data_IF_727568294068
#
_entry.id   IF_727568294068
#
_cell.length_a   1.000
_cell.length_b   1.000
_cell.length_c   1.000
_cell.angle_alpha   90.00
_cell.angle_beta   90.00
_cell.angle_gamma   90.00
#
_symmetry.space_group_name_H-M   'P 1'
#
loop_
_entity.id
_entity.type
_entity.pdbx_description
1 polymer ?
#
# COMPACT_ATOMS: atom_id res chain seq x y z
N UNK A 1 10.76 1.96 -7.62
CA UNK A 1 12.74 1.68 -7.84
C UNK A 1 13.38 2.04 -6.55
N UNK A 2 13.57 3.11 -5.82
CA UNK A 2 14.23 3.46 -4.77
C UNK A 2 13.94 2.23 -3.49
N UNK A 3 12.64 2.07 -3.04
CA UNK A 3 12.93 1.25 -2.19
C UNK A 3 12.94 -0.59 -2.46
N UNK A 4 12.68 -0.92 -3.46
CA UNK A 4 13.53 -1.63 -4.13
C UNK A 4 14.52 -2.61 -4.06
N UNK A 5 15.43 -0.89 -4.36
CA UNK A 5 16.56 -1.40 -4.27
C UNK A 5 17.17 -0.93 -2.85
N UNK A 6 16.39 -0.39 -1.93
CA UNK A 6 16.78 -0.80 -0.35
C UNK A 6 17.14 -2.34 0.03
N UNK A 7 15.93 -2.78 -0.60
CA UNK A 7 14.72 -4.23 0.02
C UNK A 7 16.08 -5.08 -0.66
N UNK A 8 16.70 -5.40 -1.49
CA UNK A 8 17.28 -5.85 -1.98
C UNK A 8 18.87 -6.59 -1.30
N UNK A 9 19.28 -5.89 -0.29
CA UNK A 9 19.97 -5.51 0.62
C UNK A 9 19.26 -6.81 2.04
N UNK A 10 18.09 -6.92 2.17
CA UNK A 10 17.94 -8.00 2.99
C UNK A 10 17.17 -8.82 2.38
N UNK A 11 17.57 -9.95 1.66
CA UNK A 11 16.98 -11.55 1.37
C UNK A 11 15.71 -11.94 2.45
N UNK A 12 15.99 -12.00 3.77
CA UNK A 12 15.51 -12.51 4.49
C UNK A 12 14.44 -11.59 5.21
N UNK A 13 14.22 -10.97 4.20
CA UNK A 13 12.22 -10.28 4.69
C UNK A 13 11.31 -10.92 3.55
N UNK A 14 11.87 -11.32 2.61
CA UNK A 14 10.72 -12.34 1.90
C UNK A 14 9.70 -13.24 2.94
N UNK A 15 8.85 -13.45 2.92
CA UNK A 15 7.71 -14.27 3.67
C UNK A 15 7.29 -14.99 2.02
N UNK A 16 7.98 -16.45 2.12
CA UNK A 16 7.30 -17.03 0.55
C UNK A 16 7.86 -16.61 -0.51
N UNK A 17 6.71 -17.02 -0.97
CA UNK A 17 6.37 -16.66 -2.65
C UNK A 17 6.28 -14.93 -2.55
N UNK A 18 5.63 -14.72 -1.09
CA UNK A 18 4.37 -13.18 -1.39
C UNK A 18 5.83 -11.91 -2.44
N UNK A 19 5.04 -11.37 -2.67
CA UNK A 19 5.89 -10.29 -2.96
C UNK A 19 5.96 -8.96 -1.89
N UNK A 20 6.72 -8.41 -1.69
CA UNK A 20 7.52 -7.22 -1.02
C UNK A 20 6.73 -6.35 -1.33
N UNK A 21 6.37 -5.93 -2.29
CA UNK A 21 5.36 -4.44 -2.55
C UNK A 21 4.01 -4.97 -3.57
N UNK A 22 3.58 -3.83 -3.19
CA UNK A 22 2.29 -3.44 -4.60
C UNK A 22 2.11 -1.68 -4.93
N UNK A 23 1.78 -2.03 -6.05
CA UNK A 23 1.30 -0.69 -6.63
C UNK A 23 0.03 0.15 -5.78
N UNK A 24 0.36 1.13 -5.37
CA UNK A 24 -0.98 2.12 -5.20
C UNK A 24 -1.13 2.83 -6.70
N UNK A 25 -2.42 2.95 -6.53
CA UNK A 25 -2.61 3.99 -7.80
C UNK A 25 -2.37 5.23 -7.57
N UNK A 26 -2.18 6.16 -9.06
CA UNK A 26 -2.61 7.69 -9.35
C UNK A 26 -3.78 8.44 -9.85
N UNK A 27 -4.24 9.42 -9.26
CA UNK A 27 -5.59 10.07 -9.79
C UNK A 27 -4.83 11.46 -10.74
N UNK A 28 -5.62 11.59 -11.67
CA UNK A 28 -5.07 13.37 -12.32
C UNK A 28 -5.53 14.50 -11.33
N UNK A 29 -4.46 15.38 -11.13
CA UNK A 29 -5.37 16.32 -10.26
C UNK A 29 -5.97 17.34 -10.65
N UNK A 30 -6.64 17.79 -10.99
CA UNK A 30 -7.93 18.22 -11.33
C UNK A 30 -7.89 20.32 -11.07
N UNK A 31 -8.54 21.01 -12.26
CA UNK A 31 -8.58 22.15 -11.73
C UNK A 31 -9.49 23.06 -10.95
N UNK A 32 -9.58 23.41 -9.88
CA UNK A 32 -10.38 23.72 -9.22
C UNK A 32 -11.50 24.60 -9.20
N UNK A 33 -11.54 25.03 -10.24
CA UNK A 33 -13.06 26.15 -10.99
C UNK A 33 -13.53 25.32 -12.36
N UNK A 34 -12.98 24.42 -13.12
CA UNK A 34 -13.18 23.51 -14.04
C UNK A 34 -13.24 21.98 -13.65
N UNK A 35 -12.76 20.86 -12.81
CA UNK A 35 -13.01 20.04 -12.07
C UNK A 35 -12.50 19.14 -13.37
N UNK A 36 -11.43 19.99 -14.71
CA UNK A 36 -10.95 19.14 -15.38
C UNK A 36 -9.64 18.58 -15.21
N UNK A 37 -8.90 17.84 -15.76
CA UNK A 37 -7.45 17.41 -15.48
C UNK A 37 -6.55 18.23 -15.75
N UNK A 38 -5.51 18.84 -15.07
CA UNK A 38 -4.49 19.82 -15.30
C UNK A 38 -3.60 19.55 -16.08
N UNK A 39 -3.05 20.59 -16.98
CA UNK A 39 -2.05 20.11 -18.40
C UNK A 39 -0.99 21.33 -17.72
N UNK A 40 0.63 20.44 -17.17
CA UNK A 40 1.82 20.91 -17.01
C UNK A 40 2.82 20.80 -17.76
N UNK A 41 2.58 21.48 -18.66
CA UNK A 41 4.06 21.07 -19.59
C UNK A 41 5.04 20.89 -19.00
N UNK A 42 6.08 21.64 -18.01
CA UNK A 42 6.93 22.28 -17.55
C UNK A 42 7.60 20.32 -16.71
N UNK A 43 6.18 19.65 -16.27
CA UNK A 43 7.12 18.82 -15.68
C UNK A 43 5.57 17.53 -15.74
N UNK A 44 5.14 17.12 -16.19
CA UNK A 44 4.28 16.17 -16.45
C UNK A 44 3.73 15.22 -15.27
N UNK A 45 4.89 14.98 -14.76
CA UNK A 45 4.70 14.29 -13.23
C UNK A 45 3.95 14.92 -12.12
N UNK A 46 3.98 16.22 -12.10
CA UNK A 46 2.99 17.32 -11.52
C UNK A 46 1.54 17.45 -11.57
N UNK A 47 1.24 16.77 -12.79
CA UNK A 47 -0.29 16.43 -13.48
C UNK A 47 -0.83 15.38 -12.25
N UNK A 48 -0.15 14.40 -11.34
CA UNK A 48 -0.68 13.48 -10.80
C UNK A 48 -0.86 13.42 -9.64
N UNK A 49 -1.02 12.82 -8.26
CA UNK A 49 -1.16 12.39 -7.33
C UNK A 49 -1.58 10.88 -6.91
N UNK A 50 -1.22 10.57 -5.86
CA UNK A 50 -1.48 9.15 -4.85
C UNK A 50 -2.66 9.76 -4.45
N UNK A 51 -4.20 8.81 -4.46
CA UNK A 51 -5.59 9.02 -4.26
C UNK A 51 -5.15 8.87 -2.55
N UNK A 52 -4.03 9.02 -2.13
CA UNK A 52 -3.67 8.81 -0.67
C UNK A 52 -4.09 7.29 -0.13
N UNK A 53 -3.41 6.94 1.48
CA UNK A 53 -3.01 5.52 1.80
C UNK A 53 -4.69 4.91 2.21
N UNK A 54 -5.99 5.44 1.57
CA UNK A 54 -7.34 4.35 1.54
C UNK A 54 -7.67 3.83 0.51
N UNK A 55 -6.20 3.75 -0.39
CA UNK A 55 -6.41 3.33 -2.07
C UNK A 55 -5.86 1.80 -1.37
N UNK A 56 -5.34 1.48 -0.40
CA UNK A 56 -4.92 0.17 0.01
C UNK A 56 -5.63 -0.68 -0.44
N UNK A 57 -6.62 -0.68 0.34
CA UNK A 57 -8.20 -1.92 0.03
C UNK A 57 -7.88 -2.38 -1.63
N UNK A 58 -8.35 -0.93 -2.47
CA UNK A 58 -8.49 -1.40 -3.49
C UNK A 58 -7.33 -1.86 -4.57
N UNK A 59 -5.76 -1.31 -4.23
CA UNK A 59 -4.45 -1.62 -5.21
C UNK A 59 -4.02 -3.29 -4.21
N UNK A 60 -4.88 -3.46 -2.81
CA UNK A 60 -5.08 -5.30 -2.73
C UNK A 60 -5.39 -5.77 -3.78
N UNK A 61 -6.86 -5.46 -3.78
CA UNK A 61 -7.33 -6.19 -4.92
C UNK A 61 -7.31 -6.22 -6.12
N UNK A 62 -6.97 -5.23 -6.61
CA UNK A 62 -6.57 -5.43 -8.24
C UNK A 62 -5.33 -5.57 -8.30
N UNK A 63 -4.51 -5.97 -7.70
CA UNK A 63 -2.86 -6.25 -8.03
C UNK A 63 -3.12 -8.12 -7.88
N UNK A 64 -3.72 -8.36 -7.21
CA UNK A 64 -4.36 -9.91 -6.71
C UNK A 64 -3.48 -10.16 -5.79
N UNK A 65 -2.77 -9.24 -4.74
CA UNK A 65 -2.06 -9.72 -3.60
C UNK A 65 -2.86 -10.28 -2.67
N UNK A 66 -4.17 -9.35 -2.46
CA UNK A 66 -5.04 -9.94 -1.56
C UNK A 66 -5.67 -11.45 -1.11
N UNK A 67 -5.72 -11.51 -2.67
CA UNK A 67 -6.11 -13.31 -3.05
C UNK A 67 -4.90 -14.04 -2.70
N UNK A 68 -3.30 -13.84 -2.86
CA UNK A 68 -1.96 -14.63 -3.08
C UNK A 68 -2.31 -14.42 -1.25
N UNK A 69 -2.48 -13.94 -0.63
CA UNK A 69 -2.25 -13.51 1.20
C UNK A 69 -3.68 -14.77 1.37
N UNK A 70 -5.01 -14.76 0.89
CA UNK A 70 -5.93 -15.18 1.71
C UNK A 70 -5.61 -16.81 1.41
N UNK A 71 -5.02 -17.30 0.25
CA UNK A 71 -4.89 -18.48 -0.35
C UNK A 71 -3.37 -19.34 0.57
N UNK A 72 -2.18 -18.38 0.82
CA UNK A 72 -1.50 -18.85 1.92
C UNK A 72 -2.06 -18.94 3.13
N UNK A 73 -3.45 -18.66 3.62
CA UNK A 73 -4.33 -18.65 4.75
C UNK A 73 -4.21 -17.51 5.94
N UNK A 74 -3.50 -16.35 5.53
CA UNK A 74 -3.63 -15.12 5.81
C UNK A 74 -4.83 -14.80 6.37
N UNK A 75 -5.11 -13.76 7.22
CA UNK A 75 -6.41 -13.81 7.52
C UNK A 75 -6.70 -12.32 8.14
N UNK A 76 -5.81 -11.21 9.08
CA UNK A 76 -5.24 -10.80 9.10
C UNK A 76 -3.94 -9.78 8.87
N UNK A 77 -4.49 -8.56 8.93
CA UNK A 77 -3.25 -7.47 8.37
C UNK A 77 -3.18 -5.96 9.24
N UNK A 78 -1.93 -6.29 9.70
CA UNK A 78 -1.90 -4.75 10.74
C UNK A 78 -1.12 -3.39 9.76
N UNK A 79 -2.20 -2.60 9.89
CA UNK A 79 -1.27 -1.63 9.06
C UNK A 79 -1.11 -0.33 10.08
N UNK A 80 0.57 -0.02 9.07
CA UNK A 80 0.68 1.43 10.22
C UNK A 80 1.24 2.23 8.91
N UNK A 81 1.73 3.43 9.48
CA UNK A 81 2.58 4.33 8.35
C UNK A 81 3.74 4.51 8.77
N UNK A 82 4.84 3.75 7.57
CA UNK A 82 6.13 3.83 7.76
C UNK A 82 6.94 4.84 8.74
N UNK A 83 6.64 6.24 8.81
CA UNK A 83 7.10 6.82 9.82
C UNK A 83 7.16 6.63 11.21
N UNK A 84 5.67 6.04 11.55
CA UNK A 84 5.56 5.29 12.80
C UNK A 84 6.42 4.05 13.15
N UNK A 85 7.83 4.35 13.78
CA UNK A 85 8.92 3.41 14.13
C UNK A 85 8.47 2.90 15.52
N UNK A 86 7.23 3.25 16.01
CA UNK A 86 6.51 2.78 17.30
C UNK A 86 5.61 1.58 16.75
N UNK A 87 4.94 1.23 16.29
CA UNK A 87 3.74 1.05 15.51
C UNK A 87 4.45 -1.08 15.22
N UNK A 88 4.60 -2.12 16.27
CA UNK A 88 4.46 -3.25 15.63
C UNK A 88 3.41 -4.07 15.87
N UNK A 89 3.36 -5.56 15.22
CA UNK A 89 1.91 -6.36 15.42
C UNK A 89 1.96 -6.47 16.88
N UNK A 90 1.16 -6.44 17.59
CA UNK A 90 0.80 -6.58 19.19
C UNK A 90 -0.06 -7.77 19.79
N UNK A 91 0.15 -9.22 20.01
CA UNK A 91 -0.17 -10.25 20.14
C UNK A 91 -1.37 -10.48 20.53
N UNK A 92 -1.64 -9.16 21.40
CA UNK A 92 -3.01 -9.08 22.63
C UNK A 92 -3.78 -8.31 22.21
N UNK A 93 -3.33 -7.46 20.97
CA UNK A 93 -4.80 -7.00 20.32
C UNK A 93 -4.92 -7.46 19.49
N UNK A 94 -3.92 -8.05 18.52
CA UNK A 94 -4.52 -9.46 17.20
C UNK A 94 -5.16 -10.17 18.00
N UNK A 95 -5.20 -11.27 19.62
CA UNK A 95 -6.07 -12.15 20.21
C UNK A 95 -7.30 -11.75 20.43
N UNK A 96 -8.08 -9.87 20.79
CA UNK A 96 -8.94 -9.63 21.02
C UNK A 96 -9.53 -9.26 19.68
N UNK A 97 -9.27 -8.74 18.36
CA UNK A 97 -9.53 -8.26 17.69
C UNK A 97 -10.41 -9.64 16.50
N UNK A 98 -9.40 -10.95 16.47
CA UNK A 98 -10.21 -12.54 16.43
C UNK A 98 -11.03 -13.38 16.91
N UNK A 99 -11.39 -12.34 18.18
CA UNK A 99 -12.23 -12.98 19.17
C UNK A 99 -13.70 -12.04 19.46
N UNK A 100 -13.20 -10.49 18.58
CA UNK A 100 -14.55 -9.63 19.10
C UNK A 100 -15.19 -9.15 17.48
N UNK A 101 -15.05 -10.27 16.20
CA UNK A 101 -15.68 -10.55 15.28
C UNK A 101 -15.42 -11.60 14.42
#
# INVERSE_FOLDING_TARGET
EDTQAVLARYPDLRAGDLPLDFLQHKEPKLLADSLEPVDWPADPSMEWCPPGHGDLYTALLTSGVLDRLIDEGYRYATVSNSDNLGAAPDPQMMAWFAQSG
#
